data_IF_345085933868
#
_entry.id   IF_345085933868
#
_cell.length_a   1.000
_cell.length_b   1.000
_cell.length_c   1.000
_cell.angle_alpha   90.00
_cell.angle_beta   90.00
_cell.angle_gamma   90.00
#
_symmetry.space_group_name_H-M   'P 1'
#
loop_
_entity.id
_entity.type
_entity.pdbx_description
1 polymer ?
#
# COMPACT_ATOMS: atom_id res chain seq x y z
N UNK A 1 -22.46 13.17 33.81
CA UNK A 1 -21.85 12.21 33.14
C UNK A 1 -21.63 12.67 31.88
N UNK A 2 -20.91 12.91 31.19
CA UNK A 2 -20.36 12.28 29.49
C UNK A 2 -20.44 11.33 28.50
N UNK A 3 -21.88 11.24 28.27
CA UNK A 3 -21.79 9.90 27.06
C UNK A 3 -21.31 10.05 26.52
N UNK A 4 -19.55 8.49 26.19
CA UNK A 4 -18.61 9.04 24.77
C UNK A 4 -19.41 8.02 23.91
N UNK A 5 -19.46 9.36 22.65
CA UNK A 5 -19.64 8.71 21.78
C UNK A 5 -18.42 8.07 21.02
N UNK A 6 -18.74 6.02 20.88
CA UNK A 6 -17.85 5.60 20.25
C UNK A 6 -18.08 5.81 18.95
N UNK A 7 -16.47 6.52 17.96
CA UNK A 7 -16.84 6.72 17.05
C UNK A 7 -15.94 5.45 16.54
N UNK A 8 -17.09 4.57 15.49
CA UNK A 8 -16.45 3.19 14.94
C UNK A 8 -15.93 3.82 13.47
N UNK A 9 -14.57 3.67 14.14
CA UNK A 9 -13.74 3.69 13.01
C UNK A 9 -13.72 2.66 11.66
N UNK A 10 -14.38 3.42 10.72
CA UNK A 10 -14.92 2.51 9.44
C UNK A 10 -13.40 1.90 9.02
N UNK A 11 -12.48 0.82 9.58
CA UNK A 11 -11.20 0.65 8.74
C UNK A 11 -12.26 0.20 7.25
N UNK A 12 -11.89 0.49 6.58
CA UNK A 12 -12.15 0.36 5.09
C UNK A 12 -10.89 -0.94 4.96
N UNK A 13 -11.42 -1.96 5.17
CA UNK A 13 -10.59 -3.09 5.14
C UNK A 13 -10.15 -3.09 3.35
N UNK A 14 -8.67 -2.88 3.26
CA UNK A 14 -8.47 -3.07 1.83
C UNK A 14 -9.11 -5.01 1.92
N UNK A 15 -9.88 -5.52 1.32
CA UNK A 15 -10.42 -6.54 0.92
C UNK A 15 -10.28 -6.98 -0.59
N UNK A 16 -8.54 -7.63 -0.58
CA UNK A 16 -8.47 -7.85 -1.88
C UNK A 16 -9.21 -9.26 -2.62
N UNK A 17 -9.93 -8.76 -3.55
CA UNK A 17 -10.91 -9.17 -4.34
C UNK A 17 -10.32 -9.78 -5.08
N UNK A 18 -10.10 -11.25 -5.45
CA UNK A 18 -9.64 -11.93 -6.11
C UNK A 18 -10.39 -12.16 -7.60
N UNK A 19 -10.57 -11.14 -8.15
CA UNK A 19 -11.08 -11.51 -9.68
C UNK A 19 -10.53 -12.19 -10.89
N UNK A 20 -10.66 -13.45 -10.97
CA UNK A 20 -9.97 -14.23 -11.78
C UNK A 20 -10.00 -13.30 -13.40
N UNK A 21 -9.22 -13.11 -14.15
CA UNK A 21 -8.84 -12.88 -15.41
C UNK A 21 -8.15 -13.55 -16.38
N UNK A 22 -8.70 -14.53 -16.79
CA UNK A 22 -8.17 -15.34 -18.09
C UNK A 22 -7.78 -14.34 -19.27
N UNK A 23 -6.46 -15.00 -19.46
CA UNK A 23 -5.86 -14.90 -20.92
C UNK A 23 -4.53 -13.92 -20.89
N UNK A 24 -3.31 -14.34 -21.39
CA UNK A 24 -2.35 -14.20 -21.96
C UNK A 24 -1.16 -15.03 -21.35
N UNK A 25 -0.61 -15.68 -21.51
CA UNK A 25 0.48 -16.70 -20.65
C UNK A 25 1.45 -16.20 -20.62
N UNK A 26 2.57 -16.31 -19.87
CA UNK A 26 3.83 -15.30 -19.40
C UNK A 26 4.66 -16.20 -20.20
N UNK A 27 5.93 -15.15 -20.83
CA UNK A 27 7.03 -15.11 -21.29
C UNK A 27 8.12 -15.96 -20.42
N UNK A 28 7.94 -17.47 -20.23
CA UNK A 28 8.84 -17.98 -18.88
C UNK A 28 10.15 -17.81 -19.62
N UNK A 29 11.44 -17.21 -18.29
CA UNK A 29 12.44 -17.26 -18.56
C UNK A 29 12.94 -18.86 -17.85
N UNK A 30 13.30 -19.81 -18.32
CA UNK A 30 13.26 -21.19 -18.14
C UNK A 30 14.69 -21.13 -17.06
N UNK A 31 14.04 -21.84 -15.97
CA UNK A 31 14.91 -22.30 -14.74
C UNK A 31 15.33 -23.50 -15.19
N UNK A 32 16.70 -24.14 -15.95
CA UNK A 32 17.25 -24.86 -16.29
C UNK A 32 17.78 -26.29 -15.43
N UNK A 33 16.75 -26.65 -14.83
CA UNK A 33 17.30 -28.08 -13.88
C UNK A 33 16.09 -27.94 -12.69
N UNK A 34 15.67 -29.15 -12.19
CA UNK A 34 14.95 -29.04 -10.80
C UNK A 34 16.10 -28.42 -9.22
N UNK A 35 14.99 -27.89 -8.53
CA UNK A 35 15.67 -26.73 -7.65
C UNK A 35 15.15 -27.50 -6.17
N UNK A 36 16.57 -27.68 -5.92
CA UNK A 36 16.59 -28.54 -4.39
C UNK A 36 16.50 -27.61 -3.08
N UNK A 37 15.03 -28.24 -2.94
CA UNK A 37 14.49 -27.65 -1.70
C UNK A 37 15.29 -27.50 -0.39
N UNK A 38 15.95 -28.14 0.32
CA UNK A 38 16.59 -27.96 1.31
C UNK A 38 17.48 -27.21 1.49
N UNK A 39 18.83 -26.69 -0.28
CA UNK A 39 19.54 -25.87 -0.22
C UNK A 39 19.20 -24.70 -0.43
N UNK A 40 17.90 -24.72 -0.87
CA UNK A 40 17.53 -22.94 -1.99
C UNK A 40 16.68 -22.03 -0.54
N UNK A 41 15.51 -23.08 -0.06
CA UNK A 41 14.71 -22.35 0.97
C UNK A 41 15.54 -22.33 2.44
N UNK A 42 16.28 -21.68 3.02
CA UNK A 42 16.94 -21.35 4.06
C UNK A 42 15.90 -21.32 4.91
N UNK A 43 14.37 -20.64 5.31
CA UNK A 43 13.86 -21.26 6.51
C UNK A 43 13.04 -21.89 6.52
N UNK A 44 13.17 -22.70 7.70
CA UNK A 44 12.24 -24.26 8.10
C UNK A 44 11.09 -24.61 7.81
N UNK A 45 10.83 -23.42 8.41
CA UNK A 45 8.76 -23.12 8.03
C UNK A 45 8.32 -22.70 6.70
N UNK A 46 9.16 -22.29 6.03
CA UNK A 46 8.88 -21.49 4.43
C UNK A 46 9.31 -22.88 4.02
N UNK A 47 10.51 -23.57 3.65
CA UNK A 47 10.83 -24.75 3.30
C UNK A 47 9.97 -25.83 3.21
N UNK A 48 9.51 -26.11 5.04
CA UNK A 48 8.62 -27.41 4.76
C UNK A 48 6.97 -26.86 4.66
N UNK A 49 6.60 -25.63 4.57
CA UNK A 49 5.58 -25.07 3.86
C UNK A 49 5.80 -25.65 1.85
N UNK A 50 6.55 -25.07 1.16
CA UNK A 50 7.42 -25.10 0.19
C UNK A 50 6.95 -27.02 -0.10
N UNK A 51 7.85 -27.85 0.74
CA UNK A 51 8.08 -29.04 0.42
C UNK A 51 6.62 -29.48 0.66
N UNK A 52 5.94 -29.32 1.60
CA UNK A 52 3.95 -29.74 1.57
C UNK A 52 3.48 -29.42 0.68
N UNK A 53 3.13 -28.19 0.00
CA UNK A 53 2.26 -27.89 -1.02
C UNK A 53 2.69 -27.76 -2.34
N UNK A 54 4.02 -27.80 -2.58
CA UNK A 54 4.22 -28.21 -4.25
C UNK A 54 5.32 -28.57 -4.56
N UNK A 55 6.19 -29.65 -3.77
CA UNK A 55 7.03 -31.13 -4.10
C UNK A 55 5.54 -32.01 -3.90
N UNK A 56 5.02 -32.27 -5.53
CA UNK A 56 3.72 -33.49 -5.43
C UNK A 56 4.49 -34.39 -5.81
N UNK A 57 5.73 -34.72 -6.11
CA UNK A 57 6.04 -36.28 -6.06
C UNK A 57 6.49 -36.74 -5.31
N UNK A 58 7.24 -36.00 -3.94
CA UNK A 58 7.89 -35.96 -2.67
C UNK A 58 9.11 -36.50 -3.38
N UNK A 59 10.22 -36.02 -4.17
CA UNK A 59 11.71 -36.36 -4.62
C UNK A 59 12.61 -35.78 -3.71
N UNK A 60 12.21 -33.86 -3.08
CA UNK A 60 13.09 -33.15 -1.98
C UNK A 60 13.47 -32.03 -3.03
N UNK A 61 12.80 -32.22 -4.26
CA UNK A 61 13.27 -31.20 -5.74
C UNK A 61 12.10 -30.50 -6.20
N UNK A 62 12.15 -29.37 -6.62
CA UNK A 62 11.20 -28.40 -7.67
C UNK A 62 11.60 -29.02 -8.80
N UNK A 63 10.58 -29.66 -9.33
CA UNK A 63 10.84 -29.67 -10.72
C UNK A 63 10.25 -28.21 -11.89
N UNK A 64 10.76 -28.09 -13.31
CA UNK A 64 10.04 -26.84 -13.56
C UNK A 64 8.65 -27.02 -13.96
N UNK A 65 7.49 -27.87 -13.62
CA UNK A 65 6.45 -27.93 -13.99
C UNK A 65 6.03 -28.01 -12.33
N UNK A 66 6.74 -28.25 -11.84
CA UNK A 66 5.87 -27.45 -10.26
C UNK A 66 5.82 -26.57 -9.63
N UNK A 67 6.98 -25.77 -10.26
CA UNK A 67 7.91 -24.26 -10.20
C UNK A 67 6.90 -23.51 -10.79
N UNK A 68 6.30 -23.90 -12.03
CA UNK A 68 4.97 -23.00 -13.35
C UNK A 68 4.14 -23.07 -12.63
N UNK A 69 3.95 -24.04 -11.83
CA UNK A 69 2.57 -24.30 -11.49
C UNK A 69 1.91 -23.38 -9.89
N UNK A 70 3.01 -22.95 -9.58
CA UNK A 70 2.57 -22.19 -8.36
C UNK A 70 2.76 -20.54 -9.04
N UNK A 71 1.21 -20.31 -8.60
CA UNK A 71 1.31 -19.16 -9.52
C UNK A 71 0.26 -17.83 -8.02
N UNK A 72 0.31 -18.08 -6.48
CA UNK A 72 -0.24 -18.16 -6.04
C UNK A 72 0.69 -18.85 -4.35
N UNK A 73 0.92 -18.09 -3.65
CA UNK A 73 1.69 -18.26 -2.57
C UNK A 73 0.81 -17.56 -1.46
N UNK A 74 0.33 -18.30 -0.29
CA UNK A 74 0.08 -17.47 0.93
C UNK A 74 0.53 -18.15 2.17
N UNK A 75 1.29 -17.58 2.52
CA UNK A 75 2.12 -17.87 3.95
C UNK A 75 1.33 -17.04 5.06
N UNK A 76 0.35 -16.10 4.91
CA UNK A 76 0.09 -15.14 5.91
C UNK A 76 -0.01 -16.25 7.17
N UNK A 77 0.37 -14.93 8.45
CA UNK A 77 -0.08 -15.47 9.54
C UNK A 77 -1.60 -16.39 10.30
N UNK A 78 -2.31 -15.98 9.35
CA UNK A 78 -4.15 -16.29 9.22
C UNK A 78 -4.28 -17.30 8.83
N UNK A 79 -3.20 -17.64 7.61
CA UNK A 79 -3.44 -18.86 7.12
C UNK A 79 -2.76 -20.37 7.29
N UNK A 80 -1.00 -19.61 8.00
CA UNK A 80 -0.18 -20.64 8.16
C UNK A 80 0.60 -19.88 9.43
N UNK A 81 0.11 -20.73 10.56
CA UNK A 81 0.75 -20.21 11.79
C UNK A 81 1.55 -20.42 12.44
N UNK A 82 2.99 -21.32 11.30
CA UNK A 82 3.90 -21.16 11.57
C UNK A 82 4.88 -20.02 11.36
N UNK A 83 5.65 -19.26 12.40
CA UNK A 83 6.31 -18.27 12.14
C UNK A 83 7.46 -18.26 11.24
N UNK A 84 7.32 -17.54 9.93
CA UNK A 84 8.42 -17.62 9.05
C UNK A 84 9.02 -16.58 8.63
N UNK A 85 10.55 -16.34 9.24
CA UNK A 85 11.07 -14.98 9.13
C UNK A 85 12.29 -14.69 8.14
N UNK A 86 12.02 -15.76 6.96
CA UNK A 86 12.77 -15.38 5.36
C UNK A 86 11.99 -16.13 4.59
N UNK A 87 11.77 -15.40 3.57
CA UNK A 87 11.28 -16.21 2.26
C UNK A 87 12.08 -16.13 1.09
N UNK A 88 13.65 -16.06 1.61
CA UNK A 88 14.60 -16.44 0.79
C UNK A 88 14.36 -17.96 -0.24
N UNK A 89 14.92 -17.42 -1.94
CA UNK A 89 14.41 -18.38 -2.26
C UNK A 89 12.63 -18.47 -3.31
N UNK A 90 11.80 -17.21 -3.06
CA UNK A 90 10.90 -16.97 -3.12
C UNK A 90 10.94 -17.10 -4.89
N UNK A 91 12.02 -16.39 -5.56
CA UNK A 91 12.46 -15.75 -6.35
C UNK A 91 12.54 -17.38 -7.57
N UNK A 92 12.85 -18.43 -7.26
CA UNK A 92 12.29 -19.51 -7.81
C UNK A 92 10.36 -19.81 -8.50
N UNK A 93 9.92 -19.00 -8.09
CA UNK A 93 8.75 -18.92 -8.40
C UNK A 93 8.08 -18.26 -9.21
N UNK A 94 8.59 -18.09 -10.12
CA UNK A 94 8.93 -16.89 -11.80
C UNK A 94 7.37 -17.04 -12.28
N UNK A 95 6.58 -17.81 -12.06
CA UNK A 95 4.69 -17.78 -12.60
C UNK A 95 3.97 -17.31 -11.32
N UNK A 96 4.55 -17.04 -10.53
CA UNK A 96 3.72 -15.97 -8.98
C UNK A 96 2.98 -14.68 -9.74
N UNK A 97 2.03 -14.73 -9.41
CA UNK A 97 0.55 -13.79 -9.54
C UNK A 97 0.63 -13.63 -8.09
N UNK A 98 0.39 -13.76 -6.94
CA UNK A 98 -0.36 -13.30 -5.76
C UNK A 98 0.43 -14.11 -4.70
N UNK A 99 1.08 -12.93 -3.72
CA UNK A 99 2.07 -13.18 -2.71
C UNK A 99 1.20 -12.11 -1.68
N UNK A 100 0.94 -13.11 -0.47
CA UNK A 100 0.64 -12.73 0.74
C UNK A 100 1.45 -13.61 1.79
N UNK A 101 2.11 -12.78 2.69
CA UNK A 101 3.39 -12.92 3.66
C UNK A 101 2.82 -12.52 4.75
N UNK A 102 1.43 -11.86 5.11
CA UNK A 102 1.30 -10.89 6.05
C UNK A 102 1.03 -11.08 7.56
N UNK A 103 1.74 -10.76 8.35
CA UNK A 103 2.14 -10.82 9.85
C UNK A 103 3.33 -12.26 10.48
N UNK A 104 3.94 -12.03 9.44
CA UNK A 104 5.06 -12.68 9.67
C UNK A 104 6.31 -12.25 10.24
N UNK A 105 7.51 -12.73 10.37
CA UNK A 105 8.54 -11.94 11.04
C UNK A 105 10.07 -12.08 9.72
N UNK A 106 9.26 -11.25 8.76
CA UNK A 106 10.40 -11.96 7.39
C UNK A 106 11.55 -10.39 7.46
N UNK A 107 11.46 -9.46 7.96
CA UNK A 107 12.43 -8.64 7.99
C UNK A 107 12.62 -7.85 7.38
N UNK A 108 12.96 -8.52 5.60
CA UNK A 108 13.87 -8.10 4.48
C UNK A 108 12.80 -9.00 3.52
N UNK A 109 12.39 -8.35 2.35
CA UNK A 109 11.42 -9.29 1.16
C UNK A 109 12.08 -8.12 0.06
N UNK A 110 13.15 -9.61 -1.06
CA UNK A 110 13.21 -9.29 -2.32
C UNK A 110 12.22 -9.87 -3.26
N UNK A 111 11.21 -9.15 -4.31
CA UNK A 111 10.59 -9.75 -5.14
C UNK A 111 10.99 -9.11 -7.04
N UNK A 112 12.33 -8.46 -7.03
CA UNK A 112 12.62 -8.16 -7.85
C UNK A 112 12.81 -8.56 -9.27
N UNK A 113 12.87 -10.07 -9.29
CA UNK A 113 12.80 -11.31 -10.12
C UNK A 113 11.47 -11.73 -10.50
N UNK A 114 10.23 -11.47 -9.49
CA UNK A 114 8.80 -12.00 -9.87
C UNK A 114 7.70 -11.21 -10.47
N UNK A 115 8.58 -10.70 -12.13
CA UNK A 115 7.63 -9.96 -12.91
C UNK A 115 6.21 -10.41 -12.95
N UNK A 116 5.31 -11.19 -12.89
CA UNK A 116 4.13 -11.98 -13.00
C UNK A 116 2.95 -11.37 -12.00
N UNK A 117 3.75 -10.94 -10.72
CA UNK A 117 3.19 -10.28 -9.58
C UNK A 117 2.27 -9.43 -9.79
N UNK A 118 0.74 -9.31 -9.34
CA UNK A 118 -0.30 -8.80 -9.54
C UNK A 118 -0.78 -8.12 -8.92
N UNK A 119 -0.78 -9.27 -7.09
CA UNK A 119 -0.85 -8.43 -5.98
C UNK A 119 0.06 -8.80 -4.77
N UNK A 120 0.57 -7.83 -3.94
CA UNK A 120 1.89 -8.43 -2.52
C UNK A 120 1.11 -7.75 -1.53
N UNK A 121 0.91 -8.88 -0.93
CA UNK A 121 0.18 -8.22 1.12
C UNK A 121 1.26 -8.95 1.78
N UNK A 122 2.29 -7.52 2.18
CA UNK A 122 3.31 -8.27 3.06
C UNK A 122 3.54 -7.10 4.24
N UNK A 123 2.07 -7.34 4.73
CA UNK A 123 1.72 -6.28 5.98
C UNK A 123 2.02 -6.84 6.95
N UNK A 124 2.99 -6.20 8.24
CA UNK A 124 3.30 -6.65 9.78
C UNK A 124 3.87 -7.24 10.07
N UNK A 125 5.28 -7.38 8.83
CA UNK A 125 6.25 -8.66 8.66
C UNK A 125 7.43 -8.19 8.86
N UNK A 126 7.22 -6.72 9.91
CA UNK A 126 8.77 -6.10 10.39
C UNK A 126 9.38 -5.75 9.30
N UNK A 127 9.28 -5.74 8.05
CA UNK A 127 10.12 -5.51 7.10
C UNK A 127 10.98 -4.23 7.18
N UNK A 128 12.19 -3.96 7.10
CA UNK A 128 12.98 -2.75 7.27
C UNK A 128 13.53 -2.98 5.58
N UNK A 129 13.26 -3.30 4.96
CA UNK A 129 13.58 -3.64 2.96
C UNK A 129 13.01 -4.29 2.53
N UNK A 130 12.44 -3.42 1.64
CA UNK A 130 11.35 -4.19 0.23
C UNK A 130 11.97 -3.63 -1.05
N UNK A 131 12.07 -4.81 -1.84
CA UNK A 131 12.42 -4.53 -3.16
C UNK A 131 10.99 -4.90 -4.54
N UNK A 132 10.88 -3.98 -5.12
CA UNK A 132 9.65 -4.41 -5.83
C UNK A 132 10.62 -5.45 -6.99
N UNK A 133 9.16 -5.58 -7.92
CA UNK A 133 9.70 -6.39 -9.52
C UNK A 133 9.98 -5.16 -10.55
N UNK A 134 11.35 -5.85 -10.87
CA UNK A 134 12.07 -5.26 -11.78
C UNK A 134 11.03 -4.71 -13.25
N UNK A 135 10.47 -5.91 -13.47
CA UNK A 135 9.09 -5.22 -14.23
C UNK A 135 7.79 -5.77 -13.65
N UNK A 136 6.83 -4.68 -13.75
CA UNK A 136 5.61 -5.64 -13.37
C UNK A 136 4.56 -4.54 -13.91
N UNK A 137 4.36 -4.66 -14.93
CA UNK A 137 2.97 -4.28 -15.88
C UNK A 137 1.55 -4.74 -15.49
N UNK A 138 1.45 -5.99 -14.54
CA UNK A 138 0.44 -6.32 -14.05
C UNK A 138 -0.17 -5.82 -12.78
N UNK A 139 1.15 -5.53 -11.79
CA UNK A 139 0.77 -5.23 -10.37
C UNK A 139 -0.21 -4.12 -10.38
N UNK A 140 -1.43 -4.29 -9.72
CA UNK A 140 -2.49 -3.56 -9.51
C UNK A 140 -2.41 -3.18 -8.23
N UNK A 141 -1.82 -4.24 -6.94
CA UNK A 141 -2.32 -3.94 -5.52
C UNK A 141 -0.56 -4.41 -4.49
N UNK A 142 -0.16 -3.42 -3.91
CA UNK A 142 0.80 -3.14 -3.10
C UNK A 142 0.54 -3.21 -1.23
N UNK A 143 0.10 -3.73 -0.82
CA UNK A 143 0.17 -3.72 1.07
C UNK A 143 1.61 -3.69 1.85
N UNK A 144 1.83 -2.86 1.89
CA UNK A 144 3.19 -2.97 3.03
C UNK A 144 2.69 -2.45 4.57
N UNK A 145 1.36 -1.91 4.93
CA UNK A 145 1.43 -1.64 6.20
C UNK A 145 1.93 -2.20 7.20
N UNK A 146 2.17 -1.28 8.22
CA UNK A 146 2.50 -1.85 9.91
C UNK A 146 3.95 -2.50 9.62
N UNK A 147 4.90 -1.95 8.70
CA UNK A 147 6.26 -2.19 9.00
C UNK A 147 7.39 -1.45 9.28
N UNK A 148 8.52 -1.62 9.10
CA UNK A 148 9.71 -0.51 9.79
C UNK A 148 10.59 0.50 8.38
N UNK A 149 9.86 0.48 6.90
CA UNK A 149 10.86 1.00 5.87
C UNK A 149 11.03 2.40 5.67
N UNK A 150 11.94 2.33 5.96
CA UNK A 150 12.49 3.63 5.90
C UNK A 150 12.74 4.58 4.47
N UNK A 151 12.24 3.34 3.18
CA UNK A 151 12.60 4.16 1.70
C UNK A 151 12.02 2.38 0.99
N UNK A 152 11.15 3.60 0.08
CA UNK A 152 10.66 2.41 -1.44
C UNK A 152 10.98 3.34 -2.30
N UNK A 153 11.93 2.51 -3.06
CA UNK A 153 12.24 2.94 -4.80
C UNK A 153 11.11 2.37 -5.78
N UNK A 154 10.57 3.14 -6.64
CA UNK A 154 9.95 2.87 -7.68
C UNK A 154 10.70 2.78 -9.22
N UNK A 155 11.78 1.80 -9.32
CA UNK A 155 12.88 1.45 -10.55
C UNK A 155 11.75 1.92 -11.68
N UNK A 156 10.98 1.68 -12.55
CA UNK A 156 10.27 1.89 -13.69
C UNK A 156 8.92 2.49 -13.18
N UNK A 157 8.17 2.62 -14.56
CA UNK A 157 6.76 3.03 -13.87
C UNK A 157 6.07 1.91 -14.02
N UNK A 158 5.21 2.08 -12.90
CA UNK A 158 4.37 0.64 -12.55
C UNK A 158 2.98 0.98 -13.27
N UNK A 159 2.37 1.28 -14.31
CA UNK A 159 1.11 1.83 -14.83
C UNK A 159 -0.14 0.80 -14.76
N UNK A 160 -0.19 -0.38 -13.53
CA UNK A 160 -1.01 -0.71 -13.73
C UNK A 160 -1.59 -0.84 -12.03
N UNK A 161 -0.63 -0.46 -11.30
CA UNK A 161 -0.78 -0.34 -9.81
C UNK A 161 -1.92 0.68 -9.27
N UNK A 162 -3.26 0.39 -9.13
CA UNK A 162 -4.08 1.02 -8.28
C UNK A 162 -4.24 1.04 -7.16
N UNK A 163 -3.61 0.44 -5.96
CA UNK A 163 -3.84 0.42 -4.64
C UNK A 163 -2.37 0.37 -3.97
N UNK A 164 -1.95 1.08 -3.35
CA UNK A 164 -0.88 1.12 -2.19
C UNK A 164 -1.00 1.84 -0.87
N UNK A 165 -0.55 0.86 -0.40
CA UNK A 165 -0.83 1.59 1.18
C UNK A 165 0.92 1.05 1.53
N UNK A 166 1.34 2.06 2.60
CA UNK A 166 2.31 1.92 3.17
C UNK A 166 2.04 2.54 4.43
N UNK A 167 0.86 2.64 5.05
CA UNK A 167 0.13 3.07 6.48
C UNK A 167 1.16 2.47 7.49
N UNK A 168 1.92 3.26 8.25
CA UNK A 168 2.10 2.68 9.59
C UNK A 168 3.60 2.47 9.53
N UNK A 169 4.86 3.33 8.85
CA UNK A 169 6.09 2.83 8.40
C UNK A 169 6.69 4.28 8.87
N UNK A 170 8.42 4.39 8.56
CA UNK A 170 9.46 5.26 9.05
C UNK A 170 9.50 5.85 7.19
N UNK A 171 8.68 6.36 6.65
CA UNK A 171 9.06 6.72 5.25
C UNK A 171 9.37 8.81 5.36
N UNK A 172 10.04 8.99 5.15
CA UNK A 172 10.58 10.32 4.83
C UNK A 172 10.38 10.76 3.59
N UNK A 173 10.33 10.73 2.96
CA UNK A 173 9.78 10.83 1.26
C UNK A 173 9.38 9.60 0.42
N UNK A 174 8.70 10.10 -0.57
CA UNK A 174 7.82 8.95 -1.54
C UNK A 174 8.28 9.84 -2.50
N UNK A 175 8.09 9.18 -3.91
CA UNK A 175 7.97 9.36 -5.53
C UNK A 175 6.89 8.38 -6.01
N UNK A 176 6.17 9.07 -6.32
CA UNK A 176 4.84 9.35 -6.73
C UNK A 176 4.62 8.90 -7.87
N UNK A 177 5.51 9.68 -8.98
CA UNK A 177 5.58 9.99 -10.05
C UNK A 177 5.02 8.97 -11.02
N UNK A 178 5.60 7.46 -10.85
CA UNK A 178 5.86 6.71 -11.49
C UNK A 178 4.68 6.12 -11.31
N UNK A 179 3.55 5.91 -10.49
CA UNK A 179 2.11 5.75 -10.49
C UNK A 179 1.04 6.35 -10.43
N UNK A 180 1.07 6.30 -11.95
CA UNK A 180 -0.25 6.93 -12.69
C UNK A 180 -1.69 7.17 -12.50
N UNK A 181 -1.55 5.28 -12.61
CA UNK A 181 -2.87 4.75 -12.67
C UNK A 181 -3.70 4.65 -10.76
N UNK A 182 -2.48 5.12 -9.57
CA UNK A 182 -3.31 5.15 -8.58
C UNK A 182 -4.87 5.40 -8.20
N UNK A 183 -5.58 4.84 -7.81
CA UNK A 183 -7.01 5.00 -7.26
C UNK A 183 -6.83 5.11 -5.54
N UNK A 184 -6.52 4.29 -4.80
CA UNK A 184 -6.10 4.03 -3.46
C UNK A 184 -4.84 4.77 -2.88
N UNK A 185 -4.80 5.49 -2.41
CA UNK A 185 -3.41 5.52 -1.31
C UNK A 185 -3.34 5.81 0.19
N UNK A 186 -3.01 4.95 0.63
CA UNK A 186 -2.74 4.94 1.82
C UNK A 186 -1.10 5.42 3.20
N UNK A 187 -0.41 7.10 2.98
CA UNK A 187 0.63 6.41 3.39
C UNK A 187 0.38 7.57 4.56
N UNK A 188 -0.82 7.38 5.69
CA UNK A 188 -0.87 7.74 6.96
C UNK A 188 0.12 6.85 7.91
N UNK A 189 0.56 7.55 9.05
CA UNK A 189 1.65 7.46 10.21
C UNK A 189 2.98 7.27 9.43
N UNK A 190 3.36 7.81 9.03
CA UNK A 190 4.94 8.23 7.91
C UNK A 190 5.30 9.34 8.48
N UNK A 191 6.52 9.82 8.18
CA UNK A 191 7.08 11.25 8.32
C UNK A 191 7.43 12.11 7.23
N UNK A 192 6.66 11.86 6.39
CA UNK A 192 6.46 12.58 5.35
C UNK A 192 6.43 13.80 5.41
N UNK A 193 7.38 15.01 4.69
CA UNK A 193 7.31 16.49 5.26
C UNK A 193 7.17 17.21 3.67
N UNK A 194 6.84 16.14 2.68
CA UNK A 194 6.10 16.94 1.50
C UNK A 194 5.02 15.56 0.56
N UNK A 195 4.08 15.71 0.07
CA UNK A 195 3.24 14.77 -0.28
C UNK A 195 2.99 15.52 -1.59
N UNK A 196 3.80 15.05 -3.15
CA UNK A 196 3.43 15.42 -4.23
C UNK A 196 2.29 14.50 -4.94
N UNK A 197 1.22 14.80 -5.08
CA UNK A 197 0.16 14.20 -6.01
C UNK A 197 0.25 14.65 -7.26
N UNK A 198 0.96 15.33 -8.01
CA UNK A 198 0.74 16.28 -9.60
C UNK A 198 0.51 15.27 -10.74
N UNK A 199 0.94 13.25 -10.38
CA UNK A 199 0.76 12.51 -11.25
C UNK A 199 0.12 11.79 -10.67
N UNK A 200 -0.54 11.81 -10.08
CA UNK A 200 -1.74 10.81 -9.60
C UNK A 200 -3.14 11.21 -9.81
N UNK A 201 -3.91 11.67 -10.83
CA UNK A 201 -4.77 12.48 -11.27
C UNK A 201 -6.25 11.68 -11.57
N UNK A 202 -5.84 9.80 -11.14
CA UNK A 202 -6.53 9.03 -10.95
C UNK A 202 -7.22 8.53 -9.49
N UNK A 203 -6.22 9.18 -8.85
CA UNK A 203 -6.77 9.13 -7.30
C UNK A 203 -8.16 9.70 -6.97
N UNK A 204 -8.90 8.09 -5.99
CA UNK A 204 -9.81 8.58 -5.78
C UNK A 204 -10.33 8.72 -4.00
N UNK A 205 -9.27 7.72 -3.38
CA UNK A 205 -9.20 7.68 -1.60
C UNK A 205 -7.82 7.92 -1.28
N UNK A 206 -7.54 9.16 -0.57
CA UNK A 206 -6.45 9.33 0.12
C UNK A 206 -6.42 9.50 1.54
N UNK A 207 -5.79 8.65 1.90
CA UNK A 207 -5.63 8.34 3.80
C UNK A 207 -4.24 8.98 3.50
N UNK A 208 -3.84 10.41 4.55
CA UNK A 208 -2.33 10.40 5.12
C UNK A 208 -2.74 10.75 6.32
N UNK A 209 -3.28 10.15 7.43
CA UNK A 209 -3.01 10.48 8.63
C UNK A 209 -2.15 10.56 9.21
N UNK A 210 -2.26 11.45 10.58
CA UNK A 210 -0.98 11.49 11.02
C UNK A 210 0.12 11.62 10.99
N UNK A 211 0.27 12.49 9.77
CA UNK A 211 1.61 13.24 9.25
C UNK A 211 2.42 13.88 10.37
N UNK A 212 3.45 13.25 10.62
CA UNK A 212 3.99 14.58 12.09
C UNK A 212 4.70 15.69 11.48
N UNK A 213 4.87 15.60 9.84
CA UNK A 213 5.77 16.34 9.74
C UNK A 213 5.12 16.91 8.20
N UNK A 214 4.42 16.61 7.79
CA UNK A 214 3.10 17.48 6.28
C UNK A 214 2.93 18.60 7.04
N UNK A 215 3.52 19.98 6.21
CA UNK A 215 2.92 21.01 7.16
C UNK A 215 1.80 21.58 5.93
N UNK A 216 1.56 21.05 4.69
CA UNK A 216 0.90 22.08 3.53
C UNK A 216 0.39 20.29 2.76
N UNK A 217 -0.89 20.54 2.55
CA UNK A 217 -1.31 19.59 2.02
C UNK A 217 -2.28 20.37 0.97
N UNK A 218 -1.56 20.45 -0.65
CA UNK A 218 -2.40 20.98 -2.15
C UNK A 218 -2.51 19.81 -2.84
N UNK A 219 -3.98 19.44 -2.48
CA UNK A 219 -4.36 18.70 -3.83
C UNK A 219 -5.88 19.38 -4.36
N UNK A 220 -5.47 20.69 -4.63
CA UNK A 220 -6.35 21.37 -5.86
C UNK A 220 -6.24 21.19 -7.17
N UNK A 221 -7.13 21.88 -7.84
CA UNK A 221 -7.24 21.57 -9.27
C UNK A 221 -5.99 22.32 -10.09
N UNK A 222 -5.56 23.47 -8.99
CA UNK A 222 -4.39 24.15 -9.52
C UNK A 222 -3.30 23.36 -9.50
N UNK A 223 -2.90 22.34 -8.87
CA UNK A 223 -1.68 21.86 -8.18
C UNK A 223 -1.75 20.26 -9.39
N UNK A 224 -3.00 20.04 -9.44
CA UNK A 224 -3.52 18.61 -10.73
C UNK A 224 -4.98 18.48 -10.46
N UNK A 225 -5.23 17.84 -11.85
CA UNK A 225 -6.76 17.28 -12.53
C UNK A 225 -7.06 16.51 -11.15
N UNK A 226 -7.51 16.58 -10.04
CA UNK A 226 -8.05 15.24 -9.11
C UNK A 226 -9.39 15.41 -8.75
N UNK A 227 -10.17 15.88 -10.33
CA UNK A 227 -11.81 15.13 -10.29
C UNK A 227 -12.59 14.05 -9.51
N UNK A 228 -11.44 13.48 -9.82
CA UNK A 228 -12.07 11.66 -9.15
C UNK A 228 -11.70 11.56 -7.90
N UNK A 229 -10.94 13.03 -7.41
CA UNK A 229 -10.64 12.12 -5.42
C UNK A 229 -12.27 12.68 -4.80
N UNK A 230 -12.67 11.52 -4.49
CA UNK A 230 -13.91 11.33 -3.26
C UNK A 230 -13.34 11.68 -1.86
N UNK A 231 -12.83 11.18 -1.21
CA UNK A 231 -12.28 10.41 0.18
C UNK A 231 -10.79 11.36 0.04
N UNK A 232 -10.98 12.51 1.11
CA UNK A 232 -9.34 12.79 1.86
C UNK A 232 -9.72 12.36 2.96
N UNK A 233 -8.67 11.65 4.00
CA UNK A 233 -8.81 12.07 5.59
C UNK A 233 -6.93 12.11 5.90
N UNK A 234 -7.01 13.06 6.32
CA UNK A 234 -5.82 13.73 6.53
C UNK A 234 -5.46 14.25 8.36
N UNK A 235 -6.94 13.60 9.44
CA UNK A 235 -6.64 13.87 10.55
C UNK A 235 -5.44 13.15 10.99
N UNK A 236 -5.24 13.96 12.59
CA UNK A 236 -4.11 13.51 13.13
C UNK A 236 -4.93 13.06 14.22
N UNK A 237 -4.21 11.20 14.31
CA UNK A 237 -5.23 10.44 15.46
C UNK A 237 -4.27 9.93 16.58
N UNK A 238 -3.30 10.78 16.99
CA UNK A 238 -1.97 10.75 18.04
C UNK A 238 -2.55 11.76 19.34
N UNK A 239 -2.84 10.65 20.33
CA UNK A 239 -3.19 11.35 21.57
C UNK A 239 -1.99 12.41 22.44
N UNK A 240 -2.31 13.54 22.38
CA UNK A 240 -1.83 14.57 23.01
C UNK A 240 -1.00 15.65 22.33
N UNK A 241 -1.66 15.27 21.00
CA UNK A 241 -0.60 16.48 20.19
C UNK A 241 -1.71 17.20 18.72
N UNK A 242 -1.31 18.20 18.36
CA UNK A 242 -1.71 18.46 16.71
C UNK A 242 -1.19 17.88 15.63
N UNK A 243 -1.88 18.00 14.56
CA UNK A 243 -1.15 16.97 13.21
C UNK A 243 -0.09 19.04 12.72
N UNK A 244 0.62 18.43 12.07
CA UNK A 244 1.52 19.32 11.55
C UNK A 244 0.82 20.20 10.39
N UNK A 245 -0.13 19.97 9.70
CA UNK A 245 -0.63 20.19 8.61
C UNK A 245 -1.29 21.96 8.96
N UNK A 246 -1.02 22.75 8.06
CA UNK A 246 -1.58 24.76 8.78
C UNK A 246 -2.31 25.39 7.19
N UNK A 247 -1.75 24.51 6.18
CA UNK A 247 -2.24 25.02 5.15
C UNK A 247 -2.79 23.94 4.41
N UNK A 248 -4.50 23.65 3.71
CA UNK A 248 -4.96 22.53 3.14
C UNK A 248 -5.77 23.28 2.17
N UNK A 249 -5.51 22.94 0.69
CA UNK A 249 -6.29 23.65 -0.43
C UNK A 249 -6.78 22.50 -1.42
N UNK A 250 -7.83 22.56 -1.56
CA UNK A 250 -9.30 21.44 -2.24
C UNK A 250 -9.57 22.66 -3.21
N UNK A 251 -9.14 23.74 -3.60
CA UNK A 251 -9.51 24.27 -4.64
C UNK A 251 -9.84 23.61 -5.71
N UNK A 252 -11.32 24.16 -6.28
CA UNK A 252 -11.43 23.35 -7.60
C UNK A 252 -11.75 22.01 -8.17
N UNK A 253 -11.77 20.72 -6.57
CA UNK A 253 -12.05 19.21 -6.26
C UNK A 253 -13.22 19.35 -6.63
N UNK A 254 -14.03 19.37 -7.73
CA UNK A 254 -15.32 18.80 -7.57
C UNK A 254 -15.75 17.92 -7.40
N UNK A 255 -15.07 16.49 -7.54
CA UNK A 255 -15.41 15.39 -6.84
C UNK A 255 -15.36 15.14 -5.63
N UNK A 256 -14.81 15.84 -4.94
CA UNK A 256 -14.37 15.96 -3.55
C UNK A 256 -15.75 15.78 -2.68
N UNK A 257 -16.06 14.37 -2.07
CA UNK A 257 -17.27 14.32 -1.35
C UNK A 257 -16.80 14.35 0.11
N UNK A 258 -15.78 13.87 0.86
CA UNK A 258 -15.78 13.98 2.14
C UNK A 258 -14.22 14.07 2.35
N UNK A 259 -14.07 15.23 3.34
CA UNK A 259 -12.85 15.44 3.67
C UNK A 259 -12.89 15.57 5.29
N UNK A 260 -11.90 15.01 5.42
CA UNK A 260 -11.61 14.71 7.09
C UNK A 260 -10.12 15.27 7.65
N UNK A 261 -10.08 16.24 8.79
CA UNK A 261 -8.89 16.84 8.58
C UNK A 261 -8.97 17.26 9.85
N UNK A 262 -9.49 16.66 11.22
CA UNK A 262 -9.23 16.83 12.49
C UNK A 262 -8.31 16.87 13.35
N UNK A 263 -7.94 17.87 14.25
CA UNK A 263 -6.97 17.66 15.41
C UNK A 263 -5.88 18.01 14.49
N UNK A 264 -5.68 18.95 13.59
CA UNK A 264 -4.39 19.10 13.14
C UNK A 264 -3.85 20.35 13.42
N UNK A 265 -3.18 21.78 12.79
CA UNK A 265 -2.86 23.13 13.34
C UNK A 265 -3.30 23.90 11.94
N UNK A 266 -4.22 23.92 11.14
CA UNK A 266 -4.75 24.37 9.84
C UNK A 266 -5.77 25.76 10.62
N UNK A 267 -4.98 26.71 10.04
CA UNK A 267 -5.13 28.31 10.21
C UNK A 267 -5.83 28.50 8.63
N UNK A 268 -5.25 27.89 7.42
CA UNK A 268 -5.58 28.52 5.66
C UNK A 268 -6.76 27.26 5.61
N UNK A 269 -7.55 27.29 5.16
CA UNK A 269 -8.71 26.17 4.52
C UNK A 269 -8.77 26.55 3.31
N UNK A 270 -8.84 26.50 2.10
CA UNK A 270 -9.27 26.81 0.71
C UNK A 270 -9.66 25.59 0.41
N UNK A 271 -11.17 26.38 0.03
CA UNK A 271 -12.54 24.96 -0.59
C UNK A 271 -12.90 25.89 -1.72
N UNK A 272 -12.89 26.81 -2.34
CA UNK A 272 -13.41 27.54 -3.10
C UNK A 272 -13.45 26.60 -4.61
N UNK A 273 -15.12 25.97 -5.25
CA UNK A 273 -15.30 25.39 -6.11
C UNK A 273 -15.36 23.62 -5.97
N UNK A 274 -15.33 22.93 -4.22
CA UNK A 274 -15.12 22.12 -3.68
C UNK A 274 -16.72 21.72 -3.81
N UNK A 275 -17.26 22.19 -4.90
CA UNK A 275 -18.90 21.99 -4.62
C UNK A 275 -19.55 20.38 -4.65
N UNK A 276 -18.90 19.57 -4.47
CA UNK A 276 -19.79 17.83 -4.45
C UNK A 276 -19.48 17.59 -2.85
N UNK A 277 -18.63 19.05 -2.15
CA UNK A 277 -18.29 17.98 -0.50
C UNK A 277 -20.06 18.04 0.28
N UNK A 278 -20.24 16.57 0.81
CA UNK A 278 -21.27 15.97 1.62
C UNK A 278 -20.91 16.43 2.99
N UNK A 279 -19.30 15.86 3.37
CA UNK A 279 -18.89 15.60 4.77
C UNK A 279 -17.33 16.21 5.20
N UNK A 280 -17.39 17.98 6.08
CA UNK A 280 -16.07 18.30 6.35
C UNK A 280 -16.23 17.86 8.15
N UNK A 281 -14.90 17.45 8.04
CA UNK A 281 -14.42 17.13 9.72
C UNK A 281 -12.81 17.82 9.60
N UNK A 282 -13.31 19.37 10.47
CA UNK A 282 -12.08 19.97 10.26
C UNK A 282 -12.00 20.75 12.06
N UNK A 283 -12.37 19.46 13.20
CA UNK A 283 -12.09 20.02 14.66
C UNK A 283 -11.17 19.95 15.00
N UNK A 284 -10.72 20.72 16.08
CA UNK A 284 -9.35 20.69 16.66
C UNK A 284 -8.69 21.50 15.88
N UNK A 285 -8.49 22.32 14.76
CA UNK A 285 -7.87 23.50 14.06
C UNK A 285 -7.89 24.40 14.49
N UNK A 286 -6.93 25.44 14.07
CA UNK A 286 -7.10 26.64 14.54
C UNK A 286 -7.69 27.69 13.11
N UNK A 287 -9.04 27.10 12.50
CA UNK A 287 -9.37 27.83 11.65
C UNK A 287 -10.31 28.73 12.00
N UNK A 288 -10.63 30.46 11.71
CA UNK A 288 -10.94 31.45 12.24
C UNK A 288 -12.44 31.53 11.64
N UNK A 289 -12.87 30.85 10.33
CA UNK A 289 -13.65 31.06 9.38
C UNK A 289 -13.62 29.94 8.47
N UNK A 290 -15.04 29.94 8.34
CA UNK A 290 -15.21 29.31 6.98
C UNK A 290 -16.48 29.23 6.06
N UNK A 291 -16.28 29.22 4.70
CA UNK A 291 -17.69 30.18 3.96
C UNK A 291 -17.55 28.46 3.17
N UNK A 292 -18.62 27.85 3.46
CA UNK A 292 -19.66 27.18 3.31
C UNK A 292 -20.63 27.37 2.44
N UNK A 293 -20.55 28.94 1.37
CA UNK A 293 -21.52 28.94 0.40
C UNK A 293 -21.32 28.46 -1.33
N UNK A 294 -20.58 28.15 -1.07
CA UNK A 294 -19.99 28.47 -2.45
C UNK A 294 -19.98 26.79 -3.01
#
# INVERSE_FOLDING_TARGET
MRKGKKFISAALGFALVFQSFAGIGPVAVAATGDVDINSTFTDANFRSYVSSNFDTNKDGTLSEKEIDAVTSLNVSISTYSKKISSLAGVDVFTSLEYLDCSGQAIGSLDVADLENLKSINASSDQLTTFTLPKKAEQLASVNLSYNQITDITFQTTYAALKELNVYGNQLTSIDLSKLPALVRLNVGYNALSVLDLSKNTNLEFLHCQSMTKLQTLDISSNSADHTKLAYVDCSHMLSGGQGAIKELDVTGDTGLKTLIADDNSIDVLNMDGATSLLTLSVAGNKIKSIDVSK
#
